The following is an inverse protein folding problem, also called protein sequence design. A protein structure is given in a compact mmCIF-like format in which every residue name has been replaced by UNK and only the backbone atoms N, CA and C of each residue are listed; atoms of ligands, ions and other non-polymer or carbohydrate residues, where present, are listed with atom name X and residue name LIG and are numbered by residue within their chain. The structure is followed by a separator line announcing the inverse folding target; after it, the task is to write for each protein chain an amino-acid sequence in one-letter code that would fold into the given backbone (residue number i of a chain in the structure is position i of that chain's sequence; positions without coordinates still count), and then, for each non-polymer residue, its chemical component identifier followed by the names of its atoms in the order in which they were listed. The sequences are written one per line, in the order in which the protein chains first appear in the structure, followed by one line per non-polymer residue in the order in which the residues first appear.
data_IF_545868078733
#
_entry.id   IF_545868078733
#
_cell.length_a   1.000
_cell.length_b   1.000
_cell.length_c   1.000
_cell.angle_alpha   90.00
_cell.angle_beta   90.00
_cell.angle_gamma   90.00
#
_symmetry.space_group_name_H-M   'P 1'
#
loop_
_entity.id
_entity.type
_entity.pdbx_description
1 polymer ?
#
# COMPACT_ATOMS: atom_id res chain seq x y z
N UNK A 1 -14.49 -11.49 21.68
CA UNK A 1 -15.65 -9.76 21.26
C UNK A 1 -15.02 -9.22 20.15
N UNK A 2 -15.28 -9.53 19.12
CA UNK A 2 -14.30 -8.98 17.92
C UNK A 2 -14.84 -7.45 17.57
N UNK A 3 -13.34 -6.51 17.56
CA UNK A 3 -13.87 -5.00 17.58
C UNK A 3 -14.22 -4.80 16.06
N UNK A 4 -15.32 -3.90 16.21
CA UNK A 4 -15.62 -3.66 15.12
C UNK A 4 -14.63 -3.12 14.12
N UNK A 5 -14.90 -3.69 12.91
CA UNK A 5 -14.01 -2.60 11.36
C UNK A 5 -14.40 -1.04 11.48
N UNK A 6 -13.69 -0.32 12.37
CA UNK A 6 -13.76 1.48 11.80
C UNK A 6 -13.74 1.67 10.67
N UNK A 7 -14.58 1.83 9.44
CA UNK A 7 -14.82 2.28 8.38
C UNK A 7 -15.12 3.73 8.88
N UNK A 8 -13.98 4.62 9.23
CA UNK A 8 -13.91 6.10 9.08
C UNK A 8 -12.61 6.54 8.41
N UNK A 9 -12.13 8.04 8.12
CA UNK A 9 -11.59 8.63 7.65
C UNK A 9 -9.98 7.90 7.77
N UNK A 10 -9.20 7.58 6.97
CA UNK A 10 -8.27 6.66 7.51
C UNK A 10 -6.96 7.40 7.72
N UNK A 11 -6.70 8.45 8.61
CA UNK A 11 -5.80 8.81 9.18
C UNK A 11 -4.56 7.98 8.68
N UNK A 12 -3.46 8.39 8.94
CA UNK A 12 -2.57 8.40 8.97
C UNK A 12 -1.53 6.92 10.12
N UNK A 13 -1.76 5.62 10.11
CA UNK A 13 -1.55 5.14 11.46
C UNK A 13 -0.39 5.21 12.48
N UNK A 14 -1.20 5.38 13.92
CA UNK A 14 0.07 6.19 14.86
C UNK A 14 1.20 5.47 15.15
N UNK A 15 0.98 3.94 14.27
CA UNK A 15 2.40 3.16 14.45
C UNK A 15 3.47 3.86 13.12
N UNK A 16 3.03 4.69 12.46
CA UNK A 16 4.26 5.23 11.72
C UNK A 16 4.72 6.62 12.71
N UNK A 17 6.37 6.34 12.52
CA UNK A 17 7.11 7.17 12.66
C UNK A 17 7.16 8.46 12.73
N UNK A 18 7.22 9.71 13.17
CA UNK A 18 7.45 11.24 12.83
C UNK A 18 7.55 10.94 11.29
N UNK A 19 8.93 10.51 10.96
CA UNK A 19 9.48 10.70 9.65
C UNK A 19 8.73 9.62 8.40
N UNK A 20 8.32 8.58 8.98
CA UNK A 20 7.39 8.02 7.90
C UNK A 20 6.03 8.60 7.17
N UNK A 21 5.49 9.10 8.48
CA UNK A 21 4.42 10.44 8.47
C UNK A 21 4.75 11.12 7.74
N UNK A 22 5.58 12.35 7.80
CA UNK A 22 6.26 13.19 7.44
C UNK A 22 6.41 12.76 5.95
N UNK A 23 6.94 11.99 5.48
CA UNK A 23 7.04 10.74 4.18
C UNK A 23 5.71 10.67 3.22
N UNK A 24 4.84 10.21 4.01
CA UNK A 24 3.63 9.89 3.80
C UNK A 24 2.46 11.34 3.39
N UNK A 25 3.03 12.15 4.21
CA UNK A 25 1.74 13.46 4.05
C UNK A 25 2.53 14.45 2.29
N UNK A 26 3.34 14.06 2.38
CA UNK A 26 4.13 14.38 1.25
C UNK A 26 4.12 13.98 0.07
N UNK A 27 4.26 12.45 -0.06
CA UNK A 27 3.77 11.84 -0.64
C UNK A 27 2.22 11.97 -1.06
N UNK A 28 1.10 11.92 -0.03
CA UNK A 28 0.21 12.16 -0.53
C UNK A 28 -0.52 13.19 -1.27
N UNK A 29 0.19 14.80 -0.70
CA UNK A 29 -0.12 15.46 -1.40
C UNK A 29 -1.88 16.57 -0.67
N UNK A 30 -2.19 15.46 0.23
CA UNK A 30 -3.52 16.07 0.22
C UNK A 30 -4.64 15.06 0.17
N UNK A 31 -3.79 13.97 -0.59
CA UNK A 31 -5.20 12.76 -0.43
C UNK A 31 -4.78 11.99 0.46
N UNK A 32 -6.14 11.35 0.56
CA UNK A 32 -6.44 10.51 1.92
C UNK A 32 -5.74 9.15 1.42
N UNK A 33 -5.66 8.28 2.35
CA UNK A 33 -5.41 6.85 2.54
C UNK A 33 -6.43 6.01 3.39
N UNK A 34 -7.16 5.50 2.64
CA UNK A 34 -8.25 4.74 3.21
C UNK A 34 -8.49 3.28 3.77
N UNK A 35 -6.77 2.90 3.52
CA UNK A 35 -6.19 1.72 4.02
C UNK A 35 -4.46 1.94 4.09
N UNK A 36 -3.78 1.74 4.99
CA UNK A 36 -2.31 2.17 5.58
C UNK A 36 -2.33 0.74 5.77
N UNK A 37 -1.22 -0.04 5.55
CA UNK A 37 -0.55 -1.14 5.67
C UNK A 37 1.00 -1.54 6.31
N UNK A 38 1.81 -1.64 7.09
CA UNK A 38 3.49 -2.02 7.17
C UNK A 38 3.24 -3.60 6.89
N UNK A 39 4.22 -3.48 5.96
CA UNK A 39 4.64 -5.04 5.37
C UNK A 39 5.70 -5.23 6.53
N UNK A 40 6.16 -6.75 5.72
CA UNK A 40 7.19 -7.35 5.64
C UNK A 40 8.26 -7.13 4.78
N UNK A 41 7.96 -6.45 3.38
CA UNK A 41 8.88 -6.51 2.47
C UNK A 41 9.87 -5.50 2.94
N UNK A 42 10.61 -5.22 2.48
CA UNK A 42 12.27 -4.35 2.39
C UNK A 42 12.61 -3.69 0.99
N UNK A 43 12.97 -2.37 1.19
CA UNK A 43 13.85 -1.73 0.09
C UNK A 43 15.09 -1.27 0.52
N UNK A 44 15.70 -1.09 -0.41
CA UNK A 44 17.02 -0.13 0.12
C UNK A 44 16.80 1.56 0.23
N UNK A 45 16.95 1.89 1.45
CA UNK A 45 16.54 2.93 1.57
C UNK A 45 17.61 3.63 1.75
N UNK A 46 18.87 3.43 1.64
CA UNK A 46 20.91 4.44 2.10
C UNK A 46 20.97 3.67 3.47
N UNK A 47 20.94 2.84 3.86
CA UNK A 47 21.03 2.40 5.61
C UNK A 47 21.97 1.72 5.49
N UNK A 48 22.99 1.52 6.39
CA UNK A 48 24.22 1.14 7.06
C UNK A 48 23.65 -0.37 7.78
N UNK A 49 22.27 -0.07 8.35
CA UNK A 49 21.91 -0.92 9.56
C UNK A 49 21.00 -2.10 8.80
N UNK A 50 20.59 -1.87 7.31
CA UNK A 50 19.71 -2.71 6.57
C UNK A 50 18.61 -2.06 6.26
N UNK A 51 17.84 -2.41 5.62
CA UNK A 51 16.79 -2.05 4.48
C UNK A 51 15.31 -1.32 5.16
N UNK A 52 14.55 -0.89 4.82
CA UNK A 52 13.63 0.01 5.07
C UNK A 52 12.35 -1.21 4.89
N UNK A 53 11.18 -1.17 5.83
CA UNK A 53 10.23 -1.73 5.72
C UNK A 53 9.20 -1.00 4.90
N UNK A 54 8.41 -1.57 3.99
CA UNK A 54 7.71 -0.53 3.31
C UNK A 54 6.42 -0.44 4.20
N UNK A 55 6.00 0.36 3.66
CA UNK A 55 4.02 0.66 3.76
C UNK A 55 3.64 1.18 2.40
N UNK A 56 2.54 0.11 2.53
CA UNK A 56 1.61 0.17 1.47
C UNK A 56 0.06 1.17 2.21
N UNK A 57 0.11 2.24 1.26
CA UNK A 57 -1.25 3.32 1.44
C UNK A 57 -2.32 2.99 -0.06
N UNK A 58 -3.31 2.27 0.33
CA UNK A 58 -4.42 2.42 -0.76
C UNK A 58 -5.02 3.70 -0.86
N UNK A 59 -4.93 4.54 -1.46
CA UNK A 59 -5.93 5.56 -2.20
C UNK A 59 -6.90 5.24 -3.00
N UNK A 60 -7.91 6.53 -3.04
CA UNK A 60 -9.28 6.09 -4.27
C UNK A 60 -8.69 5.84 -5.28
N UNK A 61 -7.65 5.91 -6.31
CA UNK A 61 -7.38 5.39 -7.48
C UNK A 61 -5.87 5.14 -7.31
N UNK A 62 -4.93 5.20 -6.44
CA UNK A 62 -3.21 4.41 -6.50
C UNK A 62 -3.46 3.78 -5.30
N UNK A 63 -2.26 3.19 -4.95
CA UNK A 63 -1.56 2.55 -4.67
C UNK A 63 -0.28 3.09 -4.07
N UNK A 64 -0.17 3.78 -3.03
CA UNK A 64 1.29 4.10 -2.61
C UNK A 64 1.70 3.87 -1.36
N UNK A 65 3.64 3.48 -2.12
CA UNK A 65 4.32 2.90 -1.46
C UNK A 65 5.23 3.72 -0.57
N UNK A 66 5.93 3.00 0.46
CA UNK A 66 6.45 4.12 0.84
C UNK A 66 7.65 3.25 1.89
N UNK A 67 8.97 3.92 1.94
CA UNK A 67 10.06 3.51 3.23
C UNK A 67 11.29 4.13 3.43
N UNK A 68 10.80 4.69 5.00
CA UNK A 68 11.80 5.87 5.43
C UNK A 68 13.84 5.80 5.52
N UNK A 69 14.40 6.27 5.23
CA UNK A 69 15.81 6.68 5.24
C UNK A 69 16.76 7.58 4.83
N UNK A 70 17.39 8.07 4.56
CA UNK A 70 18.85 9.02 4.00
C UNK A 70 18.82 8.55 2.37
N UNK A 71 17.97 7.31 1.78
CA UNK A 71 17.57 7.38 -0.11
C UNK A 71 16.30 6.77 0.73
N UNK A 72 14.89 7.59 0.39
CA UNK A 72 13.67 7.18 1.04
C UNK A 72 13.32 6.64 -0.40
N UNK A 73 12.44 5.31 -0.37
CA UNK A 73 11.95 5.02 -1.26
C UNK A 73 10.06 5.75 -1.53
N UNK A 74 9.60 5.93 -1.94
CA UNK A 74 8.18 6.53 -1.96
C UNK A 74 8.01 6.41 -3.67
N UNK A 75 6.83 5.94 -3.87
CA UNK A 75 6.19 5.69 -5.42
C UNK A 75 4.74 5.84 -5.27
N UNK A 76 3.79 6.26 -6.00
CA UNK A 76 2.32 6.13 -6.24
C UNK A 76 1.93 5.13 -7.68
N UNK A 77 0.97 4.32 -7.39
CA UNK A 77 0.51 3.52 -8.74
C UNK A 77 -0.33 3.19 -9.04
N UNK A 78 -0.94 3.76 -10.11
CA UNK A 78 -2.52 4.20 -10.23
C UNK A 78 -3.03 2.38 -10.51
N UNK A 79 -4.02 2.03 -9.44
CA UNK A 79 -4.81 1.01 -9.44
C UNK A 79 -5.57 0.30 -10.75
N UNK A 80 -5.10 1.01 -11.88
CA UNK A 80 -5.68 0.84 -13.25
C UNK A 80 -4.86 -0.05 -13.49
N UNK A 81 -3.48 -0.09 -12.79
CA UNK A 81 -2.57 -0.57 -13.46
C UNK A 81 -2.08 -2.45 -12.57
N UNK A 82 -3.13 -2.15 -11.25
CA UNK A 82 -2.92 -3.32 -11.01
C UNK A 82 -4.14 -4.37 -10.47
N UNK A 83 -4.60 -4.48 -11.73
CA UNK A 83 -5.91 -5.01 -12.07
C UNK A 83 -5.78 -6.48 -11.69
N UNK A 84 -4.69 -7.04 -12.44
CA UNK A 84 -4.48 -8.27 -12.04
C UNK A 84 -3.45 -8.88 -11.02
N UNK A 85 -3.39 -8.23 -9.94
CA UNK A 85 -2.75 -8.39 -8.60
C UNK A 85 -3.13 -9.36 -8.13
N UNK A 86 -2.64 -10.76 -7.59
CA UNK A 86 -3.19 -11.54 -6.49
C UNK A 86 -2.25 -11.92 -5.54
N UNK A 87 -3.48 -12.37 -4.63
CA UNK A 87 -2.33 -12.99 -3.25
C UNK A 87 -2.07 -14.45 -3.38
N UNK A 88 -0.99 -14.72 -3.40
CA UNK A 88 -0.22 -16.04 -3.21
C UNK A 88 -0.45 -16.55 -1.92
N UNK A 89 -1.11 -17.60 -1.13
CA UNK A 89 -0.90 -17.66 0.38
C UNK A 89 0.01 -18.50 0.70
N UNK A 90 0.62 -19.48 -0.40
CA UNK A 90 1.77 -20.02 -0.15
C UNK A 90 3.33 -19.33 0.42
N UNK A 91 3.40 -18.30 -0.81
CA UNK A 91 4.27 -17.53 -0.38
C UNK A 91 4.25 -16.27 0.34
N UNK A 92 2.71 -15.65 0.97
CA UNK A 92 2.11 -14.91 2.11
C UNK A 92 2.68 -13.14 0.75
N UNK A 93 2.75 -13.70 0.00
CA UNK A 93 2.83 -12.30 -1.26
C UNK A 93 1.74 -11.94 -1.86
N UNK A 94 1.43 -10.80 -2.18
CA UNK A 94 0.55 -10.04 -2.71
C UNK A 94 1.41 -9.52 -3.93
N UNK A 95 1.34 -10.11 -5.21
CA UNK A 95 1.98 -9.73 -6.51
C UNK A 95 1.36 -8.47 -7.23
N UNK A 96 2.43 -7.61 -6.85
CA UNK A 96 1.12 -6.32 -8.02
C UNK A 96 1.20 -6.53 -9.65
N UNK A 97 -0.14 -6.66 -10.31
CA UNK A 97 0.47 -6.65 -11.83
C UNK A 97 -0.82 -6.16 -12.41
N UNK A 98 -0.63 -5.69 -13.89
CA UNK A 98 0.60 -6.23 -14.68
C UNK A 98 1.32 -5.34 -14.69
N UNK A 99 2.19 -4.80 -13.52
CA UNK A 99 3.22 -3.15 -14.15
C UNK A 99 4.88 -4.48 -14.03
N UNK A 100 5.56 -4.19 -14.92
CA UNK A 100 6.78 -4.53 -15.25
C UNK A 100 7.95 -3.83 -14.85
N UNK A 101 7.61 -2.49 -14.48
CA UNK A 101 8.56 -1.35 -14.71
C UNK A 101 8.49 -1.19 -12.95
N UNK A 102 7.78 -1.70 -12.05
CA UNK A 102 7.63 -1.15 -11.04
C UNK A 102 8.67 -1.71 -9.78
N UNK A 103 9.11 -0.88 -8.95
CA UNK A 103 10.56 -1.24 -8.51
C UNK A 103 10.81 -2.39 -7.31
N UNK A 104 9.18 -2.52 -7.27
CA UNK A 104 8.59 -3.25 -5.95
C UNK A 104 7.23 -3.90 -6.62
N UNK A 105 7.49 -5.36 -6.48
CA UNK A 105 6.81 -6.04 -7.76
C UNK A 105 5.72 -6.84 -7.11
N UNK A 106 5.91 -6.79 -5.37
CA UNK A 106 5.26 -8.16 -4.62
C UNK A 106 5.39 -7.22 -3.23
N UNK A 107 4.48 -7.57 -2.77
CA UNK A 107 4.41 -7.36 -0.89
C UNK A 107 3.92 -8.63 -0.12
N UNK A 108 4.73 -8.53 0.72
CA UNK A 108 4.75 -9.57 1.68
C UNK A 108 4.13 -9.18 3.02
N UNK A 109 2.87 -9.69 3.30
CA UNK A 109 2.01 -9.31 4.25
C UNK A 109 1.09 -10.62 4.58
N UNK A 110 0.70 -10.30 5.92
CA UNK A 110 -0.49 -11.27 6.22
C UNK A 110 -1.78 -11.29 5.93
N UNK A 111 -2.78 -12.65 5.23
CA UNK A 111 -3.49 -12.65 4.50
C UNK A 111 -4.42 -11.75 4.12
N UNK A 112 -4.84 -11.82 5.88
CA UNK A 112 -6.19 -10.74 6.03
C UNK A 112 -5.62 -9.22 5.76
N UNK A 113 -4.53 -8.86 5.56
CA UNK A 113 -4.18 -7.42 5.16
C UNK A 113 -3.63 -7.66 3.86
N UNK A 114 -3.43 -8.71 3.18
CA UNK A 114 -3.18 -8.89 1.84
C UNK A 114 -4.33 -8.88 1.25
N UNK A 115 -5.65 -9.95 1.56
CA UNK A 115 -6.95 -9.63 0.82
C UNK A 115 -7.88 -8.01 1.26
N UNK A 116 -7.54 -7.29 2.30
CA UNK A 116 -8.12 -5.89 2.39
C UNK A 116 -7.43 -5.31 1.51
N UNK A 117 -6.02 -5.10 0.94
CA UNK A 117 -5.69 -4.50 -0.22
C UNK A 117 -5.96 -5.03 -1.46
N UNK A 118 -5.95 -6.20 -1.77
CA UNK A 118 -6.55 -6.42 -2.88
C UNK A 118 -7.92 -6.22 -3.29
N UNK A 119 -9.27 -6.33 -2.35
CA UNK A 119 -10.32 -6.37 -2.55
C UNK A 119 -10.52 -4.53 -2.84
N UNK A 120 -9.69 -3.67 -1.86
CA UNK A 120 -9.14 -2.35 -2.19
C UNK A 120 -8.67 -2.26 -4.15
N UNK A 121 -7.88 -3.15 -4.55
CA UNK A 121 -7.49 -2.43 -5.89
C UNK A 121 -8.31 -3.49 -6.93
N UNK A 122 -9.24 -3.77 -6.89
CA UNK A 122 -11.17 -4.50 -7.09
C UNK A 122 -11.50 -3.67 -6.97
N UNK A 123 -12.17 -3.25 -6.02
CA UNK A 123 -13.70 -2.28 -6.01
C UNK A 123 -13.17 -0.86 -6.54
N UNK A 124 -11.66 -0.54 -6.61
CA UNK A 124 -11.52 0.82 -7.26
C UNK A 124 -11.23 0.34 -9.19
N UNK A 125 -11.71 -1.10 -9.04
CA UNK A 125 -11.31 -1.00 -10.86
C UNK A 125 -12.65 -0.83 -11.51
N UNK A 126 -14.18 -0.83 -11.09
CA UNK A 126 -15.07 -1.13 -11.20
C UNK A 126 -15.34 0.77 -11.33
N UNK A 127 -15.44 0.89 -12.86
CA UNK A 127 -16.37 2.05 -13.21
C UNK A 127 -17.80 1.55 -12.90
N UNK A 128 -18.27 3.05 -12.40
CA UNK A 128 -20.00 2.94 -11.75
C UNK A 128 -20.39 2.98 -12.88
N UNK A 129 -21.39 1.31 -12.89
CA UNK A 129 -22.74 1.73 -13.53
C UNK A 129 -23.47 2.73 -13.21
N UNK A 130 -23.15 3.66 -14.12
CA UNK A 130 -23.96 4.80 -14.79
C UNK A 130 -25.20 4.01 -15.30
N UNK A 131 -26.15 3.72 -14.26
CA UNK A 131 -27.11 2.65 -15.19
C UNK A 131 -28.34 4.18 -15.55
N UNK A 132 -28.57 4.49 -16.61
CA UNK A 132 -29.35 4.87 -16.76
C UNK A 132 -30.80 5.15 -17.68
#
# INVERSE_FOLDING_TARGET
MPRSAQTGPSALPAAMSRAERRLAERLLGGDEALLAVKTDSRVDVGRWRGPGRLWALALRHELALLAHGPKPYAERIPISRLRESVYNPVTGELVLAPEHHLRVRGLRLPPLEAYKLLAHIRASGVPGTSES
#
